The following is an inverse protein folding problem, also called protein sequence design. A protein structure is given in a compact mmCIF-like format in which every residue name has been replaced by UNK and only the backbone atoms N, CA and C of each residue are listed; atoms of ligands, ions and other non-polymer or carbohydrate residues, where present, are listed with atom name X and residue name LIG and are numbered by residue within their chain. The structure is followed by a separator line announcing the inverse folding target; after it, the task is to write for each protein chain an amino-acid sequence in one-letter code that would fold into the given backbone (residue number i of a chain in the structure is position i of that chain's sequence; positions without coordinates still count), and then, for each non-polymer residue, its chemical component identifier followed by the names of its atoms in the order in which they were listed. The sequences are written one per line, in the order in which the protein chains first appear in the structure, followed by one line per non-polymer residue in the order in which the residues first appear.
data_IF_843995676552
#
_entry.id   IF_843995676552
#
_cell.length_a   1.000
_cell.length_b   1.000
_cell.length_c   1.000
_cell.angle_alpha   90.00
_cell.angle_beta   90.00
_cell.angle_gamma   90.00
#
_symmetry.space_group_name_H-M   'P 1'
#
loop_
_entity.id
_entity.type
_entity.pdbx_description
1 polymer ?
#
# COMPACT_ATOMS: atom_id res chain seq x y z
N UNK A 1 14.97 -18.90 -0.17
CA UNK A 1 14.26 -17.67 -0.15
C UNK A 1 14.95 -16.44 -0.11
N UNK A 2 16.24 -16.55 0.09
CA UNK A 2 17.08 -15.23 0.25
C UNK A 2 17.31 -14.34 -1.39
N UNK A 3 17.68 -15.12 -1.99
CA UNK A 3 18.62 -15.31 -4.05
C UNK A 3 17.02 -14.57 -4.24
N UNK A 4 16.01 -14.65 -4.22
CA UNK A 4 14.80 -14.04 -4.93
C UNK A 4 14.09 -12.91 -3.83
N UNK A 5 14.18 -12.77 -3.13
CA UNK A 5 13.99 -11.36 -2.35
C UNK A 5 15.25 -10.42 -2.50
N UNK A 6 16.49 -10.38 -2.94
CA UNK A 6 17.63 -10.05 -3.19
C UNK A 6 17.42 -9.52 -4.37
N UNK A 7 16.84 -10.27 -5.64
CA UNK A 7 16.42 -9.69 -6.82
C UNK A 7 15.01 -9.08 -6.46
N UNK A 8 14.29 -9.22 -6.12
CA UNK A 8 13.04 -8.18 -6.31
C UNK A 8 13.20 -7.19 -5.31
N UNK A 9 14.35 -7.19 -4.31
CA UNK A 9 14.69 -5.68 -3.97
C UNK A 9 15.62 -4.51 -4.85
N UNK A 10 16.34 -4.99 -5.41
CA UNK A 10 17.33 -4.67 -7.01
C UNK A 10 16.42 -4.42 -7.68
N UNK A 11 14.98 -4.41 -7.83
CA UNK A 11 14.06 -4.51 -9.16
C UNK A 11 13.39 -3.17 -8.05
N UNK A 12 13.20 -3.27 -7.30
CA UNK A 12 12.53 -2.10 -6.60
C UNK A 12 13.36 -0.65 -6.38
N UNK A 13 14.74 -1.14 -6.01
CA UNK A 13 15.35 -0.12 -6.20
C UNK A 13 16.11 0.56 -7.80
N UNK A 14 16.11 -0.51 -8.61
CA UNK A 14 15.92 0.54 -10.14
C UNK A 14 14.93 1.13 -10.72
N UNK A 15 13.52 0.68 -10.30
CA UNK A 15 12.52 1.13 -10.92
C UNK A 15 11.86 2.71 -10.02
N UNK A 16 12.97 2.87 -8.95
CA UNK A 16 12.86 4.05 -8.31
C UNK A 16 13.53 5.31 -9.18
N UNK A 17 13.91 4.97 -10.24
CA UNK A 17 15.48 5.46 -11.05
C UNK A 17 15.26 5.83 -12.62
N UNK A 18 14.40 4.36 -12.79
CA UNK A 18 14.03 3.96 -14.64
C UNK A 18 12.88 3.54 -14.75
N UNK A 19 12.57 2.89 -16.28
CA UNK A 19 11.67 2.17 -16.37
C UNK A 19 11.48 0.86 -15.74
N UNK A 20 10.38 0.27 -15.41
CA UNK A 20 9.90 -1.29 -14.74
C UNK A 20 11.07 -2.25 -16.01
N UNK A 21 11.05 -2.01 -16.94
CA UNK A 21 11.31 -2.67 -17.97
C UNK A 21 12.92 -2.94 -17.77
N UNK A 22 13.40 -1.67 -18.02
CA UNK A 22 15.04 -1.43 -17.50
C UNK A 22 14.91 -1.59 -16.20
N UNK A 23 14.58 -2.02 -15.60
CA UNK A 23 14.58 -1.88 -14.11
C UNK A 23 15.02 -3.81 -14.06
N UNK A 24 14.36 -3.94 -14.66
CA UNK A 24 14.19 -5.51 -14.49
C UNK A 24 15.25 -6.24 -15.21
N UNK A 25 15.52 -5.54 -16.65
CA UNK A 25 16.63 -6.02 -17.29
C UNK A 25 18.06 -5.95 -16.43
N UNK A 26 18.07 -4.84 -16.14
CA UNK A 26 19.46 -4.55 -15.25
C UNK A 26 19.26 -5.77 -13.81
N UNK A 27 18.51 -5.46 -13.41
CA UNK A 27 18.05 -6.54 -11.84
C UNK A 27 18.65 -7.99 -12.31
N UNK A 28 17.88 -8.79 -13.87
CA UNK A 28 18.46 -10.10 -14.11
C UNK A 28 20.23 -10.02 -14.43
N UNK A 29 20.56 -8.85 -15.29
CA UNK A 29 22.00 -9.05 -15.76
C UNK A 29 22.81 -8.98 -13.83
N UNK A 30 22.39 -7.88 -13.40
CA UNK A 30 23.41 -8.10 -12.36
C UNK A 30 23.30 -9.11 -11.09
N UNK A 31 22.40 -9.89 -10.97
CA UNK A 31 22.02 -11.40 -10.25
C UNK A 31 22.56 -12.47 -10.88
N UNK A 32 22.97 -12.28 -12.51
CA UNK A 32 23.64 -13.21 -12.88
C UNK A 32 25.00 -13.24 -12.74
N UNK A 33 25.67 -11.67 -12.67
CA UNK A 33 26.80 -11.57 -12.77
C UNK A 33 27.10 -12.08 -11.05
N UNK A 34 26.45 -11.44 -10.04
CA UNK A 34 26.56 -11.86 -8.33
C UNK A 34 26.45 -13.52 -8.34
N UNK A 35 25.79 -14.14 -9.01
CA UNK A 35 25.56 -15.53 -9.13
C UNK A 35 23.97 -15.83 -8.12
N UNK A 36 23.48 -14.72 -7.97
CA UNK A 36 22.20 -14.90 -7.83
C UNK A 36 21.18 -15.28 -8.55
N UNK A 37 20.27 -16.87 -8.25
CA UNK A 37 19.34 -17.30 -9.12
C UNK A 37 19.70 -17.72 -10.52
N UNK A 38 21.44 -17.07 -10.58
CA UNK A 38 22.17 -17.63 -11.72
C UNK A 38 21.74 -18.42 -13.00
N UNK A 39 21.45 -19.76 -12.83
CA UNK A 39 20.54 -20.79 -13.83
C UNK A 39 19.52 -20.45 -14.29
N UNK A 40 18.57 -20.35 -12.88
CA UNK A 40 17.06 -20.05 -13.53
C UNK A 40 17.04 -18.63 -14.44
N UNK A 41 18.05 -17.85 -14.27
CA UNK A 41 17.58 -16.52 -14.88
C UNK A 41 18.42 -16.74 -16.44
N UNK A 42 19.26 -17.25 -16.53
CA UNK A 42 19.81 -17.87 -17.63
C UNK A 42 18.71 -18.34 -18.34
N UNK A 43 18.49 -19.60 -17.73
CA UNK A 43 17.71 -20.47 -18.49
C UNK A 43 16.26 -19.65 -19.28
N UNK A 44 15.61 -18.88 -17.79
CA UNK A 44 14.29 -18.21 -17.93
C UNK A 44 13.91 -16.60 -18.08
N UNK A 45 14.93 -16.43 -18.88
CA UNK A 45 14.85 -14.91 -18.58
C UNK A 45 14.22 -13.97 -19.34
N UNK A 46 13.19 -14.47 -20.74
CA UNK A 46 12.11 -13.76 -20.83
C UNK A 46 10.93 -13.94 -19.79
N UNK A 47 10.89 -15.10 -19.21
CA UNK A 47 9.69 -15.55 -18.49
C UNK A 47 9.96 -14.94 -17.11
N UNK A 48 11.50 -14.86 -16.48
CA UNK A 48 11.46 -13.63 -15.60
C UNK A 48 11.36 -12.45 -15.60
N UNK A 49 11.84 -11.75 -16.86
CA UNK A 49 11.00 -10.87 -17.30
C UNK A 49 9.73 -9.91 -16.92
N UNK A 50 8.86 -10.89 -17.76
CA UNK A 50 7.62 -10.78 -17.88
C UNK A 50 6.87 -11.35 -16.38
N UNK A 51 7.01 -12.01 -15.70
CA UNK A 51 6.47 -12.35 -14.39
C UNK A 51 6.97 -11.41 -13.53
N UNK A 52 7.98 -10.90 -13.34
CA UNK A 52 8.70 -9.74 -12.22
C UNK A 52 7.86 -8.45 -12.77
N UNK A 53 7.45 -7.85 -14.27
CA UNK A 53 6.75 -7.03 -14.21
C UNK A 53 5.40 -7.04 -14.02
N UNK A 54 5.00 -8.34 -14.14
CA UNK A 54 3.26 -8.14 -13.54
C UNK A 54 3.05 -8.43 -12.20
N UNK A 55 4.01 -8.77 -11.47
CA UNK A 55 4.30 -9.09 -10.00
C UNK A 55 4.55 -7.55 -9.49
N UNK A 56 4.89 -6.48 -10.28
CA UNK A 56 5.67 -5.44 -9.81
C UNK A 56 4.39 -4.35 -10.00
N UNK A 57 3.92 -4.66 -11.83
CA UNK A 57 2.67 -3.44 -11.49
C UNK A 57 0.83 -3.94 -10.14
N UNK A 58 1.17 -5.54 -9.88
CA UNK A 58 0.04 -5.74 -9.17
C UNK A 58 0.14 -5.65 -7.93
N UNK A 59 1.58 -5.28 -7.30
CA UNK A 59 2.05 -4.87 -5.64
C UNK A 59 1.85 -3.44 -5.99
N UNK A 60 2.11 -3.06 -6.90
CA UNK A 60 1.87 -1.05 -6.83
C UNK A 60 0.48 -1.08 -7.24
N UNK A 61 -0.31 -2.00 -7.43
CA UNK A 61 -1.99 -1.46 -7.65
C UNK A 61 -2.47 -1.67 -6.23
N UNK A 62 -1.73 -3.25 -5.69
CA UNK A 62 -2.64 -3.15 -4.30
C UNK A 62 -2.20 -2.32 -3.28
N UNK A 63 -0.83 -1.81 -3.47
CA UNK A 63 0.10 -0.65 -2.76
C UNK A 63 -0.71 0.77 -2.97
N UNK A 64 -1.60 1.03 -3.94
CA UNK A 64 -2.38 2.34 -4.15
C UNK A 64 -3.73 2.13 -3.59
N UNK A 65 -4.15 1.03 -3.87
CA UNK A 65 -5.62 0.97 -3.31
C UNK A 65 -5.87 1.25 -1.14
N UNK A 66 -4.81 0.16 -0.99
CA UNK A 66 -4.42 0.44 0.43
C UNK A 66 -4.12 2.06 1.03
N UNK A 67 -3.58 2.57 0.27
CA UNK A 67 -2.98 3.83 0.53
C UNK A 67 -4.52 5.17 0.07
N UNK A 68 -4.96 4.33 -0.60
CA UNK A 68 -6.38 5.03 -0.97
C UNK A 68 -7.52 4.88 0.26
N UNK A 69 -7.85 3.51 0.65
CA UNK A 69 -8.50 3.05 1.84
C UNK A 69 -8.13 3.59 2.90
N UNK A 70 -6.66 4.04 3.23
CA UNK A 70 -6.61 4.55 4.74
C UNK A 70 -6.15 5.46 4.71
N UNK A 71 -6.37 6.35 3.20
CA UNK A 71 -6.41 8.04 3.62
C UNK A 71 -8.15 8.51 3.53
N UNK A 72 -8.74 7.22 3.03
CA UNK A 72 -10.07 7.95 3.16
C UNK A 72 -10.65 7.57 4.54
N UNK A 73 -10.06 5.89 5.37
CA UNK A 73 -10.65 6.09 6.63
C UNK A 73 -10.38 7.10 7.36
N UNK A 74 -9.04 8.08 7.18
CA UNK A 74 -8.43 8.68 8.08
C UNK A 74 -9.71 10.62 8.06
N UNK A 75 -9.57 10.39 6.50
CA UNK A 75 -10.58 11.47 6.20
C UNK A 75 -11.70 11.25 6.60
N UNK A 76 -13.04 10.25 6.69
CA UNK A 76 -14.38 9.86 7.46
C UNK A 76 -13.73 10.38 8.50
N UNK A 77 -12.56 9.44 9.46
CA UNK A 77 -12.81 9.94 10.58
C UNK A 77 -12.52 10.96 11.21
N UNK A 78 -11.76 12.11 10.58
CA UNK A 78 -11.70 13.82 10.36
C UNK A 78 -13.31 14.33 10.52
N UNK A 79 -13.93 13.98 9.61
CA UNK A 79 -15.22 14.40 9.14
C UNK A 79 -16.44 13.98 10.21
N UNK A 80 -16.02 12.91 10.46
CA UNK A 80 -16.88 13.10 11.88
C UNK A 80 -16.82 13.19 13.61
N UNK A 81 -15.29 13.40 13.76
CA UNK A 81 -15.13 13.90 14.78
C UNK A 81 -15.50 15.64 14.98
N UNK A 82 -15.43 16.20 13.49
CA UNK A 82 -15.65 17.63 13.68
C UNK A 82 -17.13 17.82 13.32
N UNK A 83 -17.89 16.47 12.75
CA UNK A 83 -19.49 16.67 13.12
C UNK A 83 -20.11 16.02 14.46
N UNK A 84 -19.24 15.21 15.07
CA UNK A 84 -19.39 14.86 16.55
C UNK A 84 -19.33 16.60 17.69
N UNK A 85 -18.30 17.42 17.15
CA UNK A 85 -18.00 18.52 18.28
C UNK A 85 -19.20 19.30 17.67
N UNK A 86 -19.37 19.15 16.49
CA UNK A 86 -20.55 20.68 15.92
C UNK A 86 -22.14 19.83 16.72
N UNK A 87 -22.11 18.86 16.35
CA UNK A 87 -23.48 18.42 17.25
C UNK A 87 -23.36 18.54 18.48
N UNK A 88 -22.81 17.79 19.52
CA UNK A 88 -22.35 18.66 20.49
C UNK A 88 -22.68 19.99 21.30
N UNK A 89 -21.67 20.93 20.72
CA UNK A 89 -22.09 22.45 20.91
C UNK A 89 -22.92 22.54 20.84
N UNK A 90 -23.88 22.14 19.56
CA UNK A 90 -25.48 22.04 19.19
C UNK A 90 -26.62 22.22 20.17
N UNK A 91 -25.93 21.22 21.76
CA UNK A 91 -26.82 20.43 22.82
C UNK A 91 -26.89 19.17 22.94
N UNK A 92 -26.97 18.40 21.31
CA UNK A 92 -27.47 17.12 21.17
C UNK A 92 -26.29 16.28 22.28
N UNK A 93 -27.56 15.02 22.67
CA UNK A 93 -26.87 14.28 23.24
C UNK A 93 -26.14 13.11 22.96
N UNK A 94 -25.02 12.36 23.25
CA UNK A 94 -23.89 11.75 22.92
C UNK A 94 -25.19 10.09 22.18
N UNK A 95 -26.48 10.26 22.24
CA UNK A 95 -27.19 9.20 21.80
C UNK A 95 -27.65 9.62 20.46
N UNK A 96 -28.54 10.86 20.37
CA UNK A 96 -28.80 11.37 19.29
C UNK A 96 -27.49 11.53 18.38
N UNK A 97 -26.15 12.33 18.45
CA UNK A 97 -24.99 12.04 18.38
C UNK A 97 -24.46 10.38 17.26
N UNK A 98 -24.68 9.20 18.15
CA UNK A 98 -24.48 8.40 17.29
C UNK A 98 -25.12 7.83 16.57
N UNK A 99 -26.80 8.23 16.52
CA UNK A 99 -27.79 7.96 15.68
C UNK A 99 -27.69 8.74 14.61
N UNK A 100 -27.08 9.83 14.48
CA UNK A 100 -27.26 10.97 13.46
C UNK A 100 -25.56 10.35 12.21
N UNK A 101 -24.55 10.55 13.17
CA UNK A 101 -23.46 9.78 13.20
C UNK A 101 -23.37 8.33 12.47
N UNK A 102 -24.23 7.15 12.67
CA UNK A 102 -23.98 6.06 12.54
C UNK A 102 -22.80 5.25 13.31
N UNK A 103 -22.23 5.46 13.86
CA UNK A 103 -21.43 5.08 15.22
C UNK A 103 -21.98 4.79 16.19
N UNK A 104 -20.85 3.74 17.34
CA UNK A 104 -21.62 3.63 18.59
C UNK A 104 -21.18 4.67 19.44
N UNK A 105 -22.27 4.97 20.32
CA UNK A 105 -22.66 5.86 21.40
C UNK A 105 -21.02 6.16 22.08
N UNK A 106 -20.52 4.49 22.41
CA UNK A 106 -19.30 4.60 23.48
C UNK A 106 -18.12 5.52 22.34
N UNK A 107 -18.28 5.08 21.26
CA UNK A 107 -17.02 6.20 20.24
C UNK A 107 -17.51 7.31 20.54
N UNK A 108 -18.61 7.95 20.18
CA UNK A 108 -18.95 9.34 20.83
C UNK A 108 -18.46 9.43 21.98
N UNK A 109 -18.41 9.18 22.90
CA UNK A 109 -18.31 9.33 24.18
C UNK A 109 -16.80 9.45 24.13
N UNK A 110 -15.85 8.48 23.55
CA UNK A 110 -14.48 8.54 23.77
C UNK A 110 -13.90 9.59 22.97
N UNK A 111 -14.95 10.22 21.63
CA UNK A 111 -14.27 11.61 20.84
C UNK A 111 -14.24 12.68 21.70
N UNK A 112 -15.48 12.64 22.50
CA UNK A 112 -15.88 14.24 23.50
C UNK A 112 -15.23 13.88 25.03
N UNK A 113 -14.96 12.96 25.31
CA UNK A 113 -13.93 13.12 26.32
C UNK A 113 -12.41 13.54 26.38
#
# INVERSE_FOLDING_TARGET
MKEYALYTDKIRKYAEKMSLEDAVERAICECIEEGILEEFLKKHRAEAKAMSIFEYDQEKHLRMEREEAWEEGRREGEENTKRIFKLSLMGKTSKEIAEVCGIPEEKVKQILE
#
